data_IF_771288450181
#
_entry.id   IF_771288450181
#
_cell.length_a   1.000
_cell.length_b   1.000
_cell.length_c   1.000
_cell.angle_alpha   90.00
_cell.angle_beta   90.00
_cell.angle_gamma   90.00
#
_symmetry.space_group_name_H-M   'P 1'
#
loop_
_entity.id
_entity.type
_entity.pdbx_description
1 polymer ?
#
# COMPACT_ATOMS: atom_id res chain seq x y z
N UNK A 1 -27.22 6.56 6.56
CA UNK A 1 -25.89 6.84 6.72
C UNK A 1 -25.47 6.23 7.58
N UNK A 2 -26.36 5.89 9.26
CA UNK A 2 -26.14 5.37 10.40
C UNK A 2 -26.57 3.82 9.62
N UNK A 3 -26.84 3.21 9.56
CA UNK A 3 -26.91 1.77 8.89
C UNK A 3 -25.48 1.01 7.91
N UNK A 4 -25.03 1.94 7.33
CA UNK A 4 -23.47 1.89 6.34
C UNK A 4 -22.27 1.87 7.24
N UNK A 5 -22.50 2.29 8.64
CA UNK A 5 -21.78 2.42 9.58
C UNK A 5 -21.56 1.05 9.83
N UNK A 6 -22.71 0.85 10.33
CA UNK A 6 -22.63 -0.79 11.28
C UNK A 6 -22.13 -2.12 10.37
N UNK A 7 -22.44 -1.65 9.19
CA UNK A 7 -22.30 -2.80 8.03
C UNK A 7 -19.99 -2.67 7.86
N UNK A 8 -20.06 -1.54 7.59
CA UNK A 8 -18.14 -1.43 7.79
C UNK A 8 -17.41 -2.00 9.15
N UNK A 9 -18.00 -1.09 9.83
CA UNK A 9 -17.36 -1.69 11.65
C UNK A 9 -17.82 -3.15 11.39
N UNK A 10 -18.73 -3.79 10.91
CA UNK A 10 -18.56 -5.32 11.61
C UNK A 10 -17.91 -5.99 10.43
N UNK A 11 -17.73 -5.87 9.00
CA UNK A 11 -17.06 -6.28 8.44
C UNK A 11 -14.91 -6.26 8.74
N UNK A 12 -15.00 -4.58 9.20
CA UNK A 12 -13.71 -4.54 9.64
C UNK A 12 -13.09 -5.67 10.92
N UNK A 13 -14.23 -5.01 11.64
CA UNK A 13 -14.11 -5.75 12.94
C UNK A 13 -14.13 -7.80 13.21
N UNK A 14 -14.65 -7.80 11.92
CA UNK A 14 -14.53 -9.48 11.62
C UNK A 14 -13.30 -9.99 11.23
N UNK A 15 -12.47 -9.08 10.17
CA UNK A 15 -11.47 -8.77 9.41
C UNK A 15 -9.82 -9.24 10.68
N UNK A 16 -9.93 -8.19 11.07
CA UNK A 16 -9.37 -8.04 12.14
C UNK A 16 -9.16 -9.03 13.13
N UNK A 17 -10.83 -9.08 13.58
CA UNK A 17 -10.76 -10.40 14.57
C UNK A 17 -10.02 -12.28 13.87
N UNK A 18 -10.58 -12.33 12.79
CA UNK A 18 -10.08 -13.17 11.99
C UNK A 18 -8.41 -13.18 12.04
N UNK A 19 -7.80 -12.29 11.94
CA UNK A 19 -6.45 -11.78 11.14
C UNK A 19 -5.90 -12.47 12.94
N UNK A 20 -6.51 -11.72 14.01
CA UNK A 20 -5.79 -12.14 15.37
C UNK A 20 -6.06 -13.41 15.48
N UNK A 21 -6.94 -14.28 15.35
CA UNK A 21 -7.52 -15.79 15.79
C UNK A 21 -6.10 -16.33 14.89
N UNK A 22 -5.79 -16.15 13.70
CA UNK A 22 -4.44 -16.85 13.05
C UNK A 22 -3.26 -16.55 13.75
N UNK A 23 -3.23 -15.16 13.67
CA UNK A 23 -1.57 -15.08 14.54
C UNK A 23 -1.55 -16.19 16.05
N UNK A 24 -2.83 -15.33 16.75
CA UNK A 24 -2.90 -16.10 18.06
C UNK A 24 -2.72 -17.96 18.13
N UNK A 25 -3.57 -18.39 17.45
CA UNK A 25 -3.62 -19.95 17.30
C UNK A 25 -2.35 -20.43 16.41
N UNK A 26 -1.89 -19.78 14.99
CA UNK A 26 -1.09 -19.98 14.69
C UNK A 26 -0.21 -21.01 14.94
N UNK A 27 0.59 -20.69 15.76
CA UNK A 27 1.96 -20.71 16.40
C UNK A 27 1.92 -22.35 17.19
N UNK A 28 0.60 -22.43 17.78
CA UNK A 28 0.34 -23.51 18.81
C UNK A 28 0.20 -24.53 17.93
N UNK A 29 -0.71 -24.30 16.74
CA UNK A 29 -0.84 -25.72 15.93
C UNK A 29 0.19 -25.86 14.82
N UNK A 30 1.01 -25.11 14.63
CA UNK A 30 2.73 -25.58 13.74
C UNK A 30 3.36 -26.15 14.23
N UNK A 31 3.35 -27.28 13.78
CA UNK A 31 4.48 -28.78 13.87
C UNK A 31 5.87 -27.39 13.75
N UNK A 32 6.57 -27.89 14.71
CA UNK A 32 7.22 -27.15 15.27
C UNK A 32 8.83 -28.32 15.42
N UNK A 33 9.82 -28.02 14.35
CA UNK A 33 11.44 -29.02 14.73
C UNK A 33 12.49 -28.21 15.18
N UNK A 34 13.15 -29.38 15.04
CA UNK A 34 15.03 -28.39 16.28
C UNK A 34 15.16 -27.29 15.22
N UNK A 35 15.72 -26.40 15.70
CA UNK A 35 16.23 -25.29 15.21
C UNK A 35 17.53 -25.26 15.11
N UNK A 36 17.48 -25.61 13.42
CA UNK A 36 18.93 -25.76 12.67
C UNK A 36 19.63 -24.98 11.56
N UNK A 37 20.80 -24.62 11.61
CA UNK A 37 21.23 -23.43 11.08
C UNK A 37 20.82 -23.18 9.61
N UNK A 38 20.57 -24.45 9.11
CA UNK A 38 19.05 -24.45 7.97
C UNK A 38 18.21 -23.63 7.91
N UNK A 39 17.34 -24.17 9.33
CA UNK A 39 16.07 -23.30 9.09
C UNK A 39 16.10 -22.17 9.32
N UNK A 40 17.32 -21.88 9.89
CA UNK A 40 17.52 -20.18 10.02
C UNK A 40 18.18 -19.32 8.78
N UNK A 41 18.37 -19.96 7.36
CA UNK A 41 19.44 -19.66 6.87
C UNK A 41 18.16 -18.84 5.94
N UNK A 42 18.64 -17.53 5.66
CA UNK A 42 17.92 -16.81 4.28
C UNK A 42 17.55 -17.14 3.27
N UNK A 43 18.22 -18.51 2.90
CA UNK A 43 17.97 -19.37 1.24
C UNK A 43 17.88 -20.89 1.79
N UNK A 44 16.81 -21.11 1.12
CA UNK A 44 16.38 -22.59 1.16
C UNK A 44 16.97 -23.92 0.72
N UNK A 45 17.91 -23.36 -0.53
CA UNK A 45 18.32 -23.92 -1.56
C UNK A 45 19.70 -24.45 -0.81
N UNK A 46 19.78 -24.36 -0.01
CA UNK A 46 21.68 -24.78 0.82
C UNK A 46 22.27 -24.80 0.10
N UNK A 47 22.64 -23.57 -0.99
CA UNK A 47 23.89 -22.62 -1.09
C UNK A 47 23.55 -21.34 -0.21
N UNK A 48 25.01 -21.28 0.14
CA UNK A 48 25.25 -20.27 1.28
C UNK A 48 25.31 -19.00 0.21
N UNK A 49 24.14 -18.58 -0.02
CA UNK A 49 23.94 -16.76 0.00
C UNK A 49 23.44 -16.10 1.24
N UNK A 50 24.46 -14.95 1.14
CA UNK A 50 24.77 -13.93 1.91
C UNK A 50 23.19 -13.39 1.54
N UNK A 51 22.73 -12.61 2.76
CA UNK A 51 21.24 -11.43 3.49
C UNK A 51 22.37 -10.53 2.32
N UNK A 52 22.00 -10.02 1.28
CA UNK A 52 22.40 -8.72 0.65
C UNK A 52 21.43 -8.06 0.85
N UNK A 53 21.56 -7.09 1.47
CA UNK A 53 21.22 -5.29 0.83
C UNK A 53 20.39 -4.84 -0.34
N UNK A 54 19.40 -5.02 -0.85
CA UNK A 54 19.20 -4.85 -2.38
C UNK A 54 19.35 -3.08 -1.98
N UNK A 55 20.45 -2.65 -2.84
CA UNK A 55 20.14 -1.10 -3.49
C UNK A 55 19.27 -0.84 -4.30
N UNK A 56 17.94 -0.22 -3.76
CA UNK A 56 17.23 0.30 -4.75
C UNK A 56 17.45 1.78 -4.74
N UNK A 57 17.26 1.88 -6.32
CA UNK A 57 17.19 3.23 -6.74
C UNK A 57 16.19 3.97 -6.09
N UNK A 58 16.51 4.90 -4.80
CA UNK A 58 15.75 5.61 -4.65
C UNK A 58 15.12 6.61 -5.32
N UNK A 59 15.39 7.14 -6.25
CA UNK A 59 15.19 8.01 -7.09
C UNK A 59 14.02 7.45 -7.68
N UNK A 60 14.20 6.62 -8.29
CA UNK A 60 13.31 5.94 -9.12
C UNK A 60 11.76 5.58 -8.27
N UNK A 61 12.18 4.90 -7.34
CA UNK A 61 11.10 4.74 -6.18
C UNK A 61 10.42 5.84 -5.82
N UNK A 62 10.81 6.72 -5.54
CA UNK A 62 10.24 8.36 -5.03
C UNK A 62 9.05 8.38 -6.06
N UNK A 63 9.86 8.33 -7.17
CA UNK A 63 9.17 9.31 -8.39
C UNK A 63 7.90 8.26 -8.42
N UNK A 64 7.96 6.84 -8.57
CA UNK A 64 6.08 6.24 -8.35
C UNK A 64 5.80 6.59 -7.07
N UNK A 65 6.06 6.46 -6.40
CA UNK A 65 5.31 6.76 -5.07
C UNK A 65 4.61 8.18 -5.05
N UNK A 66 5.41 9.01 -5.74
CA UNK A 66 4.60 10.83 -6.08
C UNK A 66 3.79 10.02 -6.97
N UNK A 67 3.91 9.16 -8.08
CA UNK A 67 3.05 9.18 -9.30
C UNK A 67 1.73 8.36 -8.44
N UNK A 68 2.32 7.68 -7.85
CA UNK A 68 0.74 7.08 -7.38
C UNK A 68 -0.18 8.34 -6.20
N UNK A 69 0.90 8.91 -5.30
CA UNK A 69 -0.06 9.60 -4.27
C UNK A 69 -0.79 10.79 -5.07
N UNK A 70 -0.48 11.33 -5.95
CA UNK A 70 -1.03 11.97 -7.47
C UNK A 70 -2.54 11.80 -8.05
N UNK A 71 -2.08 10.27 -8.58
CA UNK A 71 -3.31 9.56 -8.59
C UNK A 71 -4.58 8.95 -7.37
N UNK A 72 -3.64 8.43 -6.38
CA UNK A 72 -5.21 8.19 -5.65
C UNK A 72 -5.47 9.58 -4.80
N UNK A 73 -4.96 10.55 -4.67
CA UNK A 73 -5.94 11.90 -4.41
C UNK A 73 -7.05 12.52 -5.45
N UNK A 74 -6.12 12.37 -6.68
CA UNK A 74 -7.08 12.83 -7.65
C UNK A 74 -8.55 11.85 -7.65
N UNK A 75 -8.31 10.19 -7.82
CA UNK A 75 -9.25 9.18 -7.84
C UNK A 75 -10.44 9.41 -6.21
N UNK A 76 -9.52 9.53 -5.31
CA UNK A 76 -10.47 9.83 -4.12
C UNK A 76 -11.30 11.25 -4.39
N UNK A 77 -10.21 12.63 -4.72
CA UNK A 77 -11.97 13.61 -5.23
C UNK A 77 -12.51 13.01 -6.02
N UNK A 78 -12.32 12.89 -7.20
CA UNK A 78 -13.37 12.48 -7.98
C UNK A 78 -14.53 11.39 -8.11
N UNK A 79 -14.36 10.61 -7.01
CA UNK A 79 -15.03 9.48 -6.67
C UNK A 79 -15.65 10.18 -6.04
N UNK A 80 -15.44 11.17 -4.64
CA UNK A 80 -16.24 12.05 -3.49
C UNK A 80 -17.00 12.64 -4.49
N UNK A 81 -16.76 13.81 -5.39
CA UNK A 81 -17.88 14.47 -6.49
C UNK A 81 -18.48 13.86 -7.10
N UNK A 82 -18.68 12.80 -7.44
CA UNK A 82 -19.23 12.38 -8.59
C UNK A 82 -20.44 11.39 -7.38
N UNK A 83 -20.46 10.79 -6.32
CA UNK A 83 -21.10 10.61 -5.56
C UNK A 83 -22.06 11.90 -4.85
N UNK A 84 -21.36 13.02 -4.74
CA UNK A 84 -21.96 14.07 -4.26
C UNK A 84 -21.71 15.40 -5.21
N UNK A 85 -22.34 15.89 -5.84
CA UNK A 85 -21.71 16.91 -7.13
C UNK A 85 -21.57 18.26 -6.64
N UNK A 86 -22.17 18.75 -5.11
CA UNK A 86 -22.03 19.65 -4.54
C UNK A 86 -21.01 21.16 -5.72
N UNK A 87 -19.94 21.08 -5.06
CA UNK A 87 -18.46 21.35 -5.77
C UNK A 87 -18.02 20.95 -6.81
N UNK A 88 -18.06 21.47 -8.14
CA UNK A 88 -17.17 20.74 -8.76
C UNK A 88 -16.16 21.59 -9.30
N UNK A 89 -15.92 23.19 -8.66
CA UNK A 89 -14.97 23.47 -8.76
C UNK A 89 -13.68 22.81 -7.95
N UNK A 90 -13.71 22.03 -7.24
CA UNK A 90 -12.57 21.61 -5.93
C UNK A 90 -11.61 20.42 -7.01
N UNK A 91 -12.58 19.52 -7.58
CA UNK A 91 -12.08 18.23 -8.54
C UNK A 91 -11.18 18.79 -9.82
N UNK A 92 -11.54 20.19 -10.08
CA UNK A 92 -11.14 21.21 -11.51
C UNK A 92 -9.84 20.85 -11.13
N UNK A 93 -9.15 22.28 -10.01
CA UNK A 93 -8.36 22.28 -9.43
C UNK A 93 -7.38 21.47 -8.91
N UNK A 94 -7.99 20.07 -8.44
CA UNK A 94 -7.29 19.02 -7.79
C UNK A 94 -6.72 18.24 -9.42
N UNK A 95 -7.65 18.35 -10.39
CA UNK A 95 -7.10 17.60 -11.89
C UNK A 95 -6.10 18.97 -12.50
N UNK A 96 -6.15 19.88 -12.00
CA UNK A 96 -4.62 21.04 -12.48
C UNK A 96 -3.83 21.20 -12.30
N UNK A 97 -3.71 21.02 -10.37
CA UNK A 97 -2.32 20.57 -9.64
C UNK A 97 -2.06 19.15 -9.98
N UNK A 98 -2.59 18.38 -10.02
CA UNK A 98 -2.38 16.71 -10.75
C UNK A 98 -1.58 16.93 -12.03
N UNK A 99 -2.14 17.58 -13.33
CA UNK A 99 -1.41 17.70 -14.51
C UNK A 99 -0.22 18.62 -14.42
N UNK A 100 -0.18 20.15 -13.63
CA UNK A 100 1.07 20.65 -13.19
C UNK A 100 2.46 19.75 -12.74
N UNK A 101 1.86 19.01 -11.55
CA UNK A 101 2.66 18.02 -10.75
C UNK A 101 3.58 17.14 -12.08
N UNK A 102 2.60 16.17 -12.84
CA UNK A 102 2.78 15.60 -14.13
C UNK A 102 3.81 15.86 -14.79
N UNK A 103 3.65 16.96 -15.35
CA UNK A 103 4.47 17.87 -16.77
C UNK A 103 6.00 18.00 -15.41
N UNK A 104 5.49 18.59 -13.89
CA UNK A 104 7.34 18.88 -13.43
C UNK A 104 7.66 17.93 -13.64
N UNK A 105 7.59 16.69 -13.02
CA UNK A 105 7.95 14.85 -12.59
C UNK A 105 8.26 14.57 -14.26
N UNK A 106 8.09 15.06 -15.32
CA UNK A 106 8.52 14.15 -16.61
C UNK A 106 9.16 15.34 -17.51
N UNK A 107 9.28 16.01 -17.14
CA UNK A 107 10.47 17.73 -17.76
C UNK A 107 11.24 17.30 -18.11
N UNK A 108 11.97 17.32 -18.78
CA UNK A 108 13.76 16.86 -19.10
C UNK A 108 14.65 17.59 -18.12
N UNK A 109 14.45 18.92 -17.28
CA UNK A 109 14.97 19.59 -17.03
C UNK A 109 16.15 18.86 -15.21
N UNK A 110 15.46 18.07 -15.39
CA UNK A 110 15.62 16.39 -14.58
C UNK A 110 17.31 16.03 -14.99
N UNK A 111 17.57 15.74 -16.55
CA UNK A 111 18.79 15.49 -17.03
C UNK A 111 19.96 16.11 -17.07
#
# INVERSE_FOLDING_TARGET
>A
MLVGLSEFTVIMGLALLVGLIIVAFGNELAIKGPDTEGKLAPYACGEPVPATKVRINVENFFIYAVYFMIFDVLGFVLATTVSQPVNLLLPLFYAGTSLVSIVTLTANWRQ
#
